data_IF_947490848725
#
_entry.id   IF_947490848725
#
_cell.length_a   1.000
_cell.length_b   1.000
_cell.length_c   1.000
_cell.angle_alpha   90.00
_cell.angle_beta   90.00
_cell.angle_gamma   90.00
#
_symmetry.space_group_name_H-M   'P 1'
#
loop_
_entity.id
_entity.type
_entity.pdbx_description
1 polymer ?
#
# COMPACT_ATOMS: atom_id res chain seq x y z
N UNK A 1 -2.05 7.18 -18.14
CA UNK A 1 -0.95 7.47 -16.37
C UNK A 1 -1.81 6.50 -15.68
N UNK A 2 -1.69 5.39 -14.80
CA UNK A 2 -2.57 4.97 -14.21
C UNK A 2 -2.79 5.89 -12.62
N UNK A 3 -3.70 5.94 -11.95
CA UNK A 3 -4.33 6.53 -10.62
C UNK A 3 -4.86 5.81 -9.51
N UNK A 4 -4.19 6.39 -8.27
CA UNK A 4 -5.12 5.78 -7.08
C UNK A 4 -6.85 5.36 -7.59
N UNK A 5 -7.54 6.17 -7.64
CA UNK A 5 -8.86 5.71 -8.17
C UNK A 5 -8.95 4.49 -9.32
N UNK A 6 -7.76 4.70 -9.98
CA UNK A 6 -7.92 3.27 -11.36
C UNK A 6 -7.71 2.12 -10.49
N UNK A 7 -6.98 2.02 -9.27
CA UNK A 7 -6.16 0.97 -8.02
C UNK A 7 -7.61 1.18 -7.21
N UNK A 8 -8.67 2.05 -6.87
CA UNK A 8 -9.39 1.68 -5.79
C UNK A 8 -11.14 1.19 -6.71
N UNK A 9 -10.92 1.87 -7.76
CA UNK A 9 -11.85 0.90 -8.61
C UNK A 9 -11.55 -0.19 -9.24
N UNK A 10 -10.36 -1.03 -8.84
CA UNK A 10 -10.37 -2.67 -9.26
C UNK A 10 -10.77 -3.73 -8.39
N UNK A 11 -11.58 -4.44 -8.76
CA UNK A 11 -12.15 -5.32 -8.18
C UNK A 11 -11.23 -6.37 -7.65
N UNK A 12 -10.31 -6.93 -8.29
CA UNK A 12 -9.73 -7.85 -7.86
C UNK A 12 -8.47 -6.93 -6.48
N UNK A 13 -7.83 -6.11 -6.34
CA UNK A 13 -7.55 -5.32 -5.16
C UNK A 13 -8.03 -5.38 -4.18
N UNK A 14 -9.50 -4.91 -4.08
CA UNK A 14 -10.62 -4.76 -3.63
C UNK A 14 -11.01 -6.21 -2.80
N UNK A 15 -11.03 -6.93 -3.69
CA UNK A 15 -11.52 -8.31 -3.20
C UNK A 15 -10.38 -9.27 -2.42
N UNK A 16 -8.68 -8.62 -3.08
CA UNK A 16 -8.23 -9.80 -2.07
C UNK A 16 -7.53 -8.95 -0.45
N UNK A 17 -8.08 -7.37 -0.99
CA UNK A 17 -8.12 -6.82 0.67
C UNK A 17 -9.14 -7.50 1.72
N UNK A 18 -10.06 -7.50 1.32
CA UNK A 18 -11.38 -8.03 2.24
C UNK A 18 -10.91 -8.69 2.66
N UNK A 19 -10.91 -10.13 1.68
CA UNK A 19 -10.16 -11.57 2.05
C UNK A 19 -8.96 -11.38 3.23
N UNK A 20 -8.21 -10.71 2.56
CA UNK A 20 -6.99 -10.53 3.58
C UNK A 20 -7.70 -10.24 5.07
N UNK A 21 -8.18 -9.40 5.28
CA UNK A 21 -9.04 -8.60 6.58
C UNK A 21 -10.07 -9.89 7.13
N UNK A 22 -10.91 -10.70 6.32
CA UNK A 22 -11.48 -11.44 6.83
C UNK A 22 -10.54 -12.60 7.66
N UNK A 23 -9.66 -13.07 6.83
CA UNK A 23 -8.73 -14.05 7.46
C UNK A 23 -8.08 -13.43 8.93
N UNK A 24 -7.71 -12.54 8.96
CA UNK A 24 -7.01 -11.83 10.08
C UNK A 24 -8.00 -11.46 11.26
N UNK A 25 -9.10 -11.55 10.93
CA UNK A 25 -9.95 -11.10 11.69
C UNK A 25 -10.69 -12.26 12.46
N UNK A 26 -10.34 -13.75 12.07
CA UNK A 26 -10.10 -14.96 12.70
C UNK A 26 -9.32 -15.25 13.24
N UNK A 27 -8.37 -14.96 13.29
CA UNK A 27 -6.77 -14.49 13.89
C UNK A 27 -6.84 -13.93 15.25
N UNK A 28 -7.47 -12.99 14.84
CA UNK A 28 -7.82 -11.79 16.60
C UNK A 28 -6.89 -11.04 15.74
N UNK A 29 -6.63 -10.40 14.85
CA UNK A 29 -5.93 -9.33 14.75
C UNK A 29 -6.98 -8.14 14.56
N UNK A 30 -6.82 -6.63 14.70
CA UNK A 30 -7.51 -5.42 14.41
C UNK A 30 -7.59 -5.14 12.55
N UNK A 31 -8.72 -4.14 12.53
CA UNK A 31 -9.02 -3.64 11.34
C UNK A 31 -7.82 -3.46 10.06
N UNK A 32 -7.78 -4.18 9.44
CA UNK A 32 -6.74 -3.94 7.91
C UNK A 32 -7.39 -3.92 6.74
N UNK A 33 -8.77 -3.48 7.20
CA UNK A 33 -9.74 -3.16 6.10
C UNK A 33 -9.71 -2.41 5.26
N UNK A 34 -11.01 -2.04 4.50
CA UNK A 34 -11.27 -1.39 3.71
C UNK A 34 -11.10 0.34 4.29
N UNK A 35 -11.19 0.27 5.57
CA UNK A 35 -11.12 1.61 6.45
C UNK A 35 -9.76 2.07 6.52
N UNK A 36 -9.10 0.90 7.39
CA UNK A 36 -7.70 1.32 7.31
C UNK A 36 -6.68 1.56 5.98
N UNK A 37 -6.68 0.96 4.81
CA UNK A 37 -6.02 1.18 3.82
C UNK A 37 -6.85 2.43 3.55
N UNK A 38 -7.95 2.85 3.47
CA UNK A 38 -8.21 4.58 2.97
C UNK A 38 -7.93 5.33 3.57
N UNK A 39 -7.62 5.38 4.73
CA UNK A 39 -7.28 6.66 5.59
C UNK A 39 -5.30 6.63 5.24
N UNK A 40 -4.57 5.49 5.73
CA UNK A 40 -3.19 5.19 5.15
C UNK A 40 -2.87 5.61 4.11
N UNK A 41 -3.70 5.47 2.72
CA UNK A 41 -3.73 6.12 1.58
C UNK A 41 -4.01 7.60 1.18
N UNK A 42 -4.78 7.84 2.14
CA UNK A 42 -5.11 9.32 2.13
C UNK A 42 -4.07 9.99 3.10
N UNK A 43 -3.27 9.58 4.00
CA UNK A 43 -2.15 10.17 4.66
C UNK A 43 -1.62 10.54 4.16
N UNK A 44 -0.53 9.28 3.55
CA UNK A 44 0.46 9.10 2.40
C UNK A 44 0.69 10.14 1.54
N UNK A 45 -0.82 10.59 0.68
CA UNK A 45 -0.48 11.73 0.14
C UNK A 45 -0.76 13.24 0.41
N UNK A 46 -1.55 13.39 1.77
CA UNK A 46 -1.12 14.10 2.55
C UNK A 46 0.07 15.15 3.04
N UNK A 47 0.66 13.85 3.32
CA UNK A 47 2.55 13.90 3.99
C UNK A 47 3.02 14.58 2.70
N UNK A 48 2.93 13.92 1.61
CA UNK A 48 3.54 14.30 0.31
C UNK A 48 3.47 15.83 0.26
N UNK A 49 1.83 15.89 -0.20
CA UNK A 49 1.72 17.13 -0.44
C UNK A 49 2.26 18.30 0.56
N UNK A 50 2.48 18.11 1.95
CA UNK A 50 2.71 19.04 2.83
C UNK A 50 3.85 19.29 2.99
N UNK A 51 4.67 18.29 2.55
CA UNK A 51 6.31 18.39 2.37
C UNK A 51 6.57 19.21 1.30
N UNK A 52 5.51 19.48 -0.40
CA UNK A 52 5.75 20.00 -0.97
C UNK A 52 6.60 19.29 -2.04
N UNK A 53 5.90 17.70 -2.15
CA UNK A 53 6.74 17.38 -3.15
C UNK A 53 5.62 17.23 -4.69
N UNK A 54 5.99 17.08 -5.31
CA UNK A 54 4.77 17.10 -6.79
C UNK A 54 3.59 15.72 -6.43
N UNK A 55 2.48 16.00 -7.33
CA UNK A 55 1.52 15.57 -7.31
C UNK A 55 1.55 14.20 -7.65
N UNK A 56 2.49 13.90 -8.46
CA UNK A 56 2.83 12.23 -8.68
C UNK A 56 3.17 11.77 -7.98
N UNK A 57 4.16 12.17 -7.21
CA UNK A 57 4.98 11.38 -6.09
C UNK A 57 4.05 11.19 -5.33
N UNK A 58 3.03 12.49 -4.70
CA UNK A 58 2.21 12.24 -3.76
C UNK A 58 1.07 11.11 -3.99
N UNK A 59 0.48 10.85 -5.33
CA UNK A 59 -0.55 9.74 -6.53
C UNK A 59 0.24 8.49 -5.62
N UNK A 60 1.54 8.22 -6.35
CA UNK A 60 2.38 7.23 -5.83
C UNK A 60 2.41 6.57 -4.38
N UNK A 61 2.65 7.25 -3.34
CA UNK A 61 2.11 7.53 -2.25
C UNK A 61 0.82 7.14 -1.76
N UNK A 62 0.40 7.23 -2.77
CA UNK A 62 -1.63 6.96 -1.89
C UNK A 62 -1.75 5.32 -2.31
N UNK A 63 -1.31 5.17 -3.55
CA UNK A 63 -1.41 4.29 -4.52
C UNK A 63 -0.99 2.82 -3.84
N UNK A 64 0.54 3.14 -2.74
CA UNK A 64 1.30 2.36 -2.28
C UNK A 64 0.85 1.88 -0.50
N UNK A 65 0.21 2.99 -0.03
CA UNK A 65 -0.62 3.09 1.28
C UNK A 65 -2.05 2.44 0.68
N UNK A 66 -2.77 2.32 -0.21
CA UNK A 66 -3.99 1.70 -0.44
C UNK A 66 -4.09 0.08 -0.50
N UNK A 67 -2.61 -0.06 -1.58
CA UNK A 67 -2.30 -1.63 -1.45
C UNK A 67 -1.42 -2.61 -0.49
N UNK A 68 -0.64 -1.74 0.32
CA UNK A 68 0.49 -2.05 1.40
C UNK A 68 -0.03 -3.59 1.88
N UNK A 69 -1.34 -3.47 2.64
CA UNK A 69 -1.22 -4.83 3.06
C UNK A 69 -2.78 -6.21 2.59
N UNK A 70 -2.21 -5.69 1.22
CA UNK A 70 -2.65 -6.87 0.23
C UNK A 70 -2.37 -8.03 0.42
N UNK A 71 -1.36 -8.52 1.11
CA UNK A 71 -0.42 -9.66 1.28
C UNK A 71 -0.95 -10.34 2.02
N UNK A 72 -1.43 -9.86 2.91
CA UNK A 72 -2.71 -10.14 4.26
C UNK A 72 -3.32 -11.24 4.07
N UNK A 73 -3.93 -11.15 2.29
CA UNK A 73 -4.32 -12.92 1.76
C UNK A 73 -4.04 -13.94 1.85
N UNK A 74 -2.59 -13.45 1.71
CA UNK A 74 -1.95 -15.11 1.65
C UNK A 74 -1.47 -15.69 3.19
N UNK A 75 -0.81 -14.64 3.56
CA UNK A 75 -0.49 -14.90 5.15
C UNK A 75 -0.20 -13.20 5.87
N UNK A 76 -0.26 -12.78 7.33
CA UNK A 76 -0.06 -12.49 8.26
C UNK A 76 1.87 -11.92 8.13
N UNK A 77 2.18 -13.28 8.32
CA UNK A 77 3.96 -13.00 8.29
C UNK A 77 4.30 -13.08 6.95
N UNK A 78 5.04 -12.69 6.84
CA UNK A 78 5.46 -11.53 5.04
C UNK A 78 4.79 -11.02 4.57
N UNK A 79 3.55 -10.28 5.24
CA UNK A 79 2.29 -9.66 4.13
C UNK A 79 3.11 -8.46 3.54
N UNK A 80 3.96 -7.80 3.80
CA UNK A 80 4.76 -6.91 3.17
C UNK A 80 5.67 -7.35 1.81
N UNK A 81 6.18 -8.16 1.95
CA UNK A 81 7.08 -8.95 0.93
C UNK A 81 5.82 -9.28 -0.12
N UNK A 82 5.29 -10.30 0.25
CA UNK A 82 4.13 -10.83 -0.76
C UNK A 82 2.85 -9.57 -1.41
N UNK A 83 3.00 -8.78 -0.46
CA UNK A 83 2.10 -7.93 -1.24
C UNK A 83 2.77 -6.85 -2.16
N UNK A 84 4.02 -6.83 -1.91
CA UNK A 84 4.40 -6.15 -3.00
C UNK A 84 4.92 -7.04 -4.19
N UNK A 85 4.98 -7.80 -4.17
CA UNK A 85 4.70 -9.08 -5.77
C UNK A 85 3.77 -9.13 -5.88
N UNK A 86 2.53 -8.95 -5.35
CA UNK A 86 1.01 -8.92 -6.19
C UNK A 86 1.00 -7.44 -6.33
N UNK A 87 1.50 -6.46 -5.73
CA UNK A 87 1.36 -5.10 -6.51
C UNK A 87 2.06 -4.75 -7.73
N UNK A 88 3.49 -5.59 -7.75
CA UNK A 88 4.21 -5.36 -8.89
C UNK A 88 2.88 -5.73 -10.29
N UNK A 89 2.85 -7.27 -10.13
CA UNK A 89 1.99 -7.74 -11.42
C UNK A 89 0.60 -7.37 -11.43
N UNK A 90 -0.19 -6.67 -10.26
CA UNK A 90 -0.96 -6.51 -10.63
C UNK A 90 -0.79 -4.53 -11.32
N UNK A 91 -0.50 -3.96 -11.03
CA UNK A 91 0.35 -2.97 -11.18
C UNK A 91 0.92 -3.11 -13.22
N UNK A 92 2.20 -4.27 -12.98
CA UNK A 92 2.28 -3.99 -14.52
C UNK A 92 1.33 -4.85 -15.85
N UNK A 93 -0.13 -5.20 -14.82
CA UNK A 93 -1.04 -5.90 -15.72
C UNK A 93 -1.90 -4.35 -16.38
N UNK A 94 -1.60 -3.49 -15.17
CA UNK A 94 -2.55 -2.16 -15.35
C UNK A 94 -1.60 -1.07 -16.28
N UNK A 95 -0.79 -1.60 -17.08
CA UNK A 95 0.42 -0.66 -17.55
C UNK A 95 0.59 0.28 -16.88
N UNK A 96 1.25 0.32 -16.05
CA UNK A 96 2.08 1.25 -14.91
C UNK A 96 3.29 1.42 -15.43
N UNK A 97 4.33 2.38 -15.29
CA UNK A 97 5.51 2.37 -16.16
C UNK A 97 6.24 2.11 -14.87
N UNK A 98 7.71 1.02 -15.31
CA UNK A 98 8.67 0.19 -14.37
C UNK A 98 8.89 0.98 -13.22
N UNK A 99 9.17 2.02 -13.76
CA UNK A 99 10.23 3.59 -12.51
C UNK A 99 8.96 3.50 -11.48
N UNK A 100 7.34 3.46 -11.46
CA UNK A 100 6.70 3.82 -10.65
C UNK A 100 6.23 2.46 -9.85
N UNK A 101 6.07 1.58 -10.42
CA UNK A 101 5.92 -0.04 -10.11
C UNK A 101 7.09 0.04 -8.98
N UNK A 102 8.58 0.04 -9.51
CA UNK A 102 9.53 -0.05 -8.24
C UNK A 102 9.54 0.75 -7.22
N UNK A 103 9.47 1.87 -7.40
CA UNK A 103 9.04 2.80 -6.14
C UNK A 103 7.98 2.46 -5.02
N UNK A 104 6.61 1.85 -5.64
CA UNK A 104 5.45 1.41 -5.15
C UNK A 104 5.67 -0.03 -4.51
N UNK A 105 6.48 -0.88 -5.06
CA UNK A 105 6.87 -2.12 -4.60
C UNK A 105 7.89 -2.33 -3.88
N UNK A 106 8.86 -1.62 -3.82
CA UNK A 106 9.76 -0.72 -2.17
C UNK A 106 9.38 -0.06 -1.38
N UNK A 107 8.23 0.61 -1.54
CA UNK A 107 7.44 0.95 0.08
C UNK A 107 6.84 -0.09 0.65
N UNK A 108 5.94 -0.54 -0.33
CA UNK A 108 5.28 -2.45 0.63
C UNK A 108 5.73 -3.05 0.68
N UNK A 109 7.23 -3.01 -0.08
CA UNK A 109 8.10 -4.71 0.91
C UNK A 109 8.92 -3.61 2.14
N UNK A 110 9.07 -2.58 1.94
CA UNK A 110 10.02 -2.17 3.66
C UNK A 110 8.92 -1.24 4.34
N UNK A 111 7.47 -1.25 4.72
CA UNK A 111 6.50 -0.79 5.64
C UNK A 111 6.42 -1.88 6.66
N UNK A 112 6.39 -2.74 7.10
CA UNK A 112 6.14 -3.66 8.22
C UNK A 112 7.37 -3.29 9.37
N UNK A 113 7.02 -3.51 10.68
CA UNK A 113 7.72 -3.46 11.79
C UNK A 113 9.56 -4.11 11.77
N UNK A 114 9.43 -5.38 11.26
CA UNK A 114 10.14 -6.41 11.19
C UNK A 114 11.26 -6.28 9.98
N UNK A 115 10.90 -5.53 9.10
CA UNK A 115 11.85 -5.03 7.92
C UNK A 115 12.05 -3.53 7.28
N UNK A 116 11.25 -3.28 8.21
CA UNK A 116 10.65 -1.36 7.38
C UNK A 116 12.12 -0.28 8.16
N UNK A 117 12.40 0.13 6.80
CA UNK A 117 13.24 1.17 6.16
C UNK A 117 12.66 2.33 5.15
N UNK A 118 12.57 3.68 5.44
CA UNK A 118 12.68 4.37 4.64
C UNK A 118 13.35 4.85 3.48
N UNK A 119 13.43 3.61 2.75
CA UNK A 119 14.13 3.79 1.57
C UNK A 119 13.85 4.21 0.64
N UNK A 120 12.98 5.19 0.30
CA UNK A 120 12.87 6.48 -0.45
C UNK A 120 10.99 7.31 0.18
N UNK A 121 10.92 8.28 -0.31
CA UNK A 121 9.83 9.02 0.00
C UNK A 121 9.02 9.06 0.14
N UNK A 122 8.55 7.80 -0.79
CA UNK A 122 6.65 7.26 -0.65
C UNK A 122 6.95 6.25 0.12
N UNK A 123 8.11 5.23 0.42
CA UNK A 123 8.15 4.07 1.73
C UNK A 123 8.28 5.10 2.84
N UNK A 124 9.02 6.35 3.22
CA UNK A 124 8.74 7.19 4.77
C UNK A 124 7.29 7.58 5.34
N UNK A 125 6.47 8.26 4.30
CA UNK A 125 5.11 8.72 4.35
C UNK A 125 4.44 7.16 4.43
N UNK A 126 4.71 6.26 3.94
CA UNK A 126 3.79 4.81 3.79
C UNK A 126 4.47 4.59 5.41
N UNK A 127 5.27 4.31 5.81
CA UNK A 127 5.53 4.09 7.58
C UNK A 127 4.91 5.01 8.32
N UNK A 128 5.23 5.82 7.92
CA UNK A 128 4.26 7.21 9.06
C UNK A 128 3.10 7.13 8.84
N UNK A 129 2.21 7.20 7.81
CA UNK A 129 0.78 6.68 7.63
C UNK A 129 0.20 5.70 8.55
N UNK A 130 0.91 4.22 7.91
CA UNK A 130 0.32 3.09 8.51
C UNK A 130 0.47 2.94 10.11
N UNK A 131 1.94 3.68 10.68
CA UNK A 131 1.79 2.98 12.18
C UNK A 131 1.36 4.59 13.17
N UNK A 132 0.97 5.36 12.33
CA UNK A 132 -0.15 6.80 13.57
C UNK A 132 -1.05 5.83 13.20
N UNK A 133 -1.96 4.68 12.38
CA UNK A 133 -3.02 4.33 13.05
C UNK A 133 -3.35 2.49 13.47
N UNK A 134 -2.70 3.15 14.48
CA UNK A 134 -2.79 1.91 15.40
C UNK A 134 -4.35 1.71 16.57
#
# INVERSE_FOLDING_TARGET
MITLQCIKADKFVNTFISKGNEHLGVMGYTDHGPVHIGLVSHLCREIMTKLGYNMRTAELAGIAGYMHDIGNVVNRNGHSQSGALMAMEILRRLGMEPDEISIICAAIGNHDEGSGHPVNEVAAALILADKSHV
#
